data_IF_569281909666
#
_entry.id   IF_569281909666
#
_cell.length_a   1.000
_cell.length_b   1.000
_cell.length_c   1.000
_cell.angle_alpha   90.00
_cell.angle_beta   90.00
_cell.angle_gamma   90.00
#
_symmetry.space_group_name_H-M   'P 1'
#
loop_
_entity.id
_entity.type
_entity.pdbx_description
1 polymer ?
#
# COMPACT_ATOMS: atom_id res chain seq x y z
N UNK A 1 14.58 -13.33 17.42
CA UNK A 1 13.69 -14.49 17.43
C UNK A 1 15.36 -15.69 16.93
N UNK A 2 15.17 -17.12 18.17
CA UNK A 2 15.84 -18.13 17.69
C UNK A 2 16.17 -18.07 16.00
N UNK A 3 17.59 -18.08 15.99
CA UNK A 3 17.73 -18.47 14.25
C UNK A 3 17.08 -20.22 14.07
N UNK A 4 16.56 -19.97 12.87
CA UNK A 4 15.58 -21.40 12.05
C UNK A 4 16.15 -22.16 12.33
N UNK A 5 17.86 -22.28 12.17
CA UNK A 5 18.64 -23.40 12.37
C UNK A 5 18.99 -23.80 13.90
N UNK A 6 19.18 -23.02 14.95
CA UNK A 6 19.08 -23.54 16.44
C UNK A 6 17.79 -24.50 16.89
N UNK A 7 16.46 -24.21 16.44
CA UNK A 7 15.62 -24.52 16.96
C UNK A 7 15.66 -25.92 15.85
N UNK A 8 15.60 -25.89 14.68
CA UNK A 8 15.67 -26.84 13.80
C UNK A 8 17.01 -28.00 14.33
N UNK A 9 18.18 -27.63 14.93
CA UNK A 9 19.10 -28.22 15.64
C UNK A 9 18.56 -29.02 16.71
N UNK A 10 17.84 -28.39 17.39
CA UNK A 10 17.54 -28.78 18.92
C UNK A 10 16.45 -29.54 18.93
N UNK A 11 15.54 -29.46 17.44
CA UNK A 11 14.36 -30.54 17.42
C UNK A 11 14.87 -31.52 16.57
N UNK A 12 16.20 -31.60 15.78
CA UNK A 12 16.04 -32.62 15.29
C UNK A 12 16.80 -33.75 16.10
N UNK A 13 18.21 -33.13 17.32
CA UNK A 13 18.58 -34.06 18.31
C UNK A 13 17.42 -34.79 19.41
N UNK A 14 16.32 -33.94 19.43
CA UNK A 14 14.94 -34.69 20.44
C UNK A 14 14.58 -35.56 19.63
N UNK A 15 14.17 -35.59 18.08
CA UNK A 15 13.43 -36.43 17.75
C UNK A 15 14.73 -38.23 17.32
N UNK A 16 15.88 -37.47 17.30
CA UNK A 16 16.77 -38.82 17.31
C UNK A 16 17.06 -39.72 18.38
N UNK A 17 17.38 -38.90 19.58
CA UNK A 17 16.83 -39.52 20.70
C UNK A 17 16.26 -38.63 21.35
N UNK A 18 15.27 -39.27 21.93
CA UNK A 18 14.36 -38.32 22.77
C UNK A 18 14.62 -38.76 24.45
N UNK A 19 15.35 -39.42 24.84
CA UNK A 19 15.83 -39.95 26.48
C UNK A 19 16.73 -39.06 26.38
N UNK A 20 17.60 -38.51 25.91
CA UNK A 20 18.39 -37.67 25.66
C UNK A 20 18.19 -35.86 25.95
N UNK A 21 18.74 -35.18 26.74
CA UNK A 21 18.18 -33.98 27.02
C UNK A 21 19.31 -33.41 25.30
N UNK A 22 18.46 -32.68 24.49
CA UNK A 22 19.34 -31.89 23.44
C UNK A 22 20.62 -30.76 23.86
N UNK A 23 21.38 -30.29 23.49
CA UNK A 23 22.02 -29.33 23.75
C UNK A 23 21.34 -27.95 23.60
N UNK A 24 20.94 -27.18 24.36
CA UNK A 24 19.82 -26.01 23.99
C UNK A 24 21.50 -24.74 24.20
N UNK A 25 22.44 -24.98 24.34
CA UNK A 25 23.47 -23.61 24.70
C UNK A 25 22.81 -22.44 23.49
N UNK A 26 22.71 -23.10 22.04
CA UNK A 26 22.32 -22.34 21.12
C UNK A 26 21.20 -21.13 21.66
N UNK A 27 20.21 -21.68 22.12
CA UNK A 27 18.84 -20.76 23.22
C UNK A 27 19.51 -19.46 24.02
N UNK A 28 20.27 -20.35 24.66
CA UNK A 28 20.93 -19.28 25.99
C UNK A 28 22.02 -17.93 25.16
N UNK A 29 22.07 -18.32 24.18
CA UNK A 29 23.41 -17.17 23.85
C UNK A 29 21.87 -15.87 22.70
N UNK A 30 20.56 -16.07 22.46
CA UNK A 30 20.38 -15.45 22.09
C UNK A 30 19.36 -14.66 23.22
N UNK A 31 18.73 -13.60 22.70
CA UNK A 31 17.80 -12.68 23.20
C UNK A 31 16.26 -13.11 23.40
N UNK A 32 15.81 -13.41 24.48
CA UNK A 32 14.05 -14.41 23.43
C UNK A 32 13.50 -12.45 23.83
N UNK A 33 13.28 -12.04 22.68
CA UNK A 33 12.43 -10.57 22.27
C UNK A 33 11.22 -10.96 22.85
N UNK A 34 10.35 -10.89 23.90
CA UNK A 34 8.63 -11.23 23.88
C UNK A 34 8.25 -10.30 22.60
N UNK A 35 7.16 -10.51 21.71
CA UNK A 35 6.11 -9.42 20.99
C UNK A 35 5.33 -9.03 21.48
N UNK A 36 5.25 -8.16 22.09
CA UNK A 36 3.90 -7.39 22.51
C UNK A 36 2.96 -6.98 21.49
N UNK A 37 1.91 -6.56 21.53
CA UNK A 37 0.81 -5.98 20.72
C UNK A 37 0.93 -3.90 20.51
N UNK A 38 2.51 -3.68 21.31
CA UNK A 38 2.53 -2.85 21.12
C UNK A 38 4.02 -2.17 20.21
N UNK A 39 4.55 -3.93 19.67
CA UNK A 39 5.66 -4.45 18.96
C UNK A 39 5.73 -4.49 17.80
N UNK A 40 4.14 -4.96 17.34
CA UNK A 40 3.63 -5.75 16.18
C UNK A 40 2.46 -4.80 15.57
N UNK A 41 1.46 -5.19 14.57
CA UNK A 41 0.83 -4.61 13.86
C UNK A 41 0.28 -5.91 13.75
N UNK A 42 -1.07 -6.38 14.46
CA UNK A 42 -2.10 -7.69 13.94
C UNK A 42 -3.08 -7.08 13.42
N UNK A 43 -2.70 -7.77 12.16
CA UNK A 43 -3.74 -7.57 11.08
C UNK A 43 -4.23 -9.20 11.11
N UNK A 44 -5.40 -9.74 10.85
CA UNK A 44 -6.22 -10.72 10.44
C UNK A 44 -5.27 -11.32 8.67
N UNK A 45 -4.84 -10.42 7.74
CA UNK A 45 -4.57 -10.73 6.59
C UNK A 45 -3.60 -11.89 6.61
N UNK A 46 -2.44 -11.75 7.27
CA UNK A 46 -1.10 -12.77 7.35
C UNK A 46 -1.61 -14.28 8.02
N UNK A 47 -2.20 -14.02 8.59
CA UNK A 47 -2.89 -15.65 9.42
C UNK A 47 -3.80 -16.05 7.80
N UNK A 48 -4.99 -15.44 7.36
CA UNK A 48 -5.61 -15.72 6.54
C UNK A 48 -4.69 -16.44 5.26
N UNK A 49 -3.95 -15.33 4.68
CA UNK A 49 -2.76 -15.82 3.76
C UNK A 49 -2.07 -17.36 4.17
N UNK A 50 -1.29 -17.39 5.04
CA UNK A 50 -0.74 -18.50 5.72
C UNK A 50 -1.54 -19.87 5.77
N UNK A 51 -3.06 -19.59 6.32
CA UNK A 51 -3.90 -20.86 6.51
C UNK A 51 -4.60 -21.83 5.01
N UNK A 52 -4.42 -20.83 3.72
CA UNK A 52 -4.56 -21.10 2.78
C UNK A 52 -6.44 -20.65 2.40
N UNK A 53 -6.50 -19.82 3.54
CA UNK A 53 -8.29 -19.39 3.22
C UNK A 53 -8.32 -17.60 2.57
N UNK A 54 -7.02 -17.37 2.68
CA UNK A 54 -6.96 -15.92 1.83
C UNK A 54 -7.37 -16.05 0.76
N UNK A 55 -7.47 -16.88 -0.34
CA UNK A 55 -7.64 -16.60 -1.77
C UNK A 55 -8.32 -15.38 -1.91
N UNK A 56 -9.38 -14.59 -1.08
CA UNK A 56 -10.21 -13.58 -1.12
C UNK A 56 -9.28 -12.24 -0.96
N UNK A 57 -8.12 -12.07 -0.16
CA UNK A 57 -7.51 -11.59 0.67
C UNK A 57 -5.96 -11.47 -0.46
N UNK A 58 -5.66 -12.38 -0.86
CA UNK A 58 -4.93 -12.51 -2.22
C UNK A 58 -5.62 -11.72 -3.24
N UNK A 59 -6.30 -11.61 -3.49
CA UNK A 59 -7.44 -11.21 -4.50
C UNK A 59 -7.37 -9.59 -4.51
N UNK A 60 -7.64 -9.18 -3.34
CA UNK A 60 -7.59 -7.86 -3.37
C UNK A 60 -6.09 -7.35 -3.25
N UNK A 61 -5.23 -8.01 -2.55
CA UNK A 61 -4.15 -7.42 -2.31
C UNK A 61 -3.79 -7.13 -4.12
N UNK A 62 -3.90 -7.76 -4.93
CA UNK A 62 -3.93 -7.92 -6.17
C UNK A 62 -4.47 -7.13 -7.03
N UNK A 63 -5.96 -6.48 -6.95
CA UNK A 63 -6.46 -5.14 -7.02
C UNK A 63 -6.23 -3.72 -6.70
N UNK A 64 -5.46 -4.16 -4.87
CA UNK A 64 -5.27 -2.64 -4.80
C UNK A 64 -3.69 -2.09 -5.25
N UNK A 65 -2.46 -3.18 -5.55
CA UNK A 65 -1.21 -3.59 -6.64
C UNK A 65 -1.73 -2.95 -7.84
N UNK A 66 -2.49 -3.45 -8.11
CA UNK A 66 -2.99 -2.66 -9.85
C UNK A 66 -3.34 -1.59 -9.94
N UNK A 67 -4.52 -0.90 -8.80
CA UNK A 67 -4.96 0.17 -8.36
C UNK A 67 -4.08 1.67 -8.14
N UNK A 68 -3.04 0.97 -7.11
CA UNK A 68 -1.63 1.78 -7.01
C UNK A 68 -0.90 2.27 -8.28
N UNK A 69 -0.72 0.74 -9.10
CA UNK A 69 0.07 1.48 -10.35
C UNK A 69 -0.60 2.05 -11.46
N UNK A 70 -1.98 1.71 -11.59
CA UNK A 70 -2.40 2.55 -12.70
C UNK A 70 -2.70 3.76 -11.81
N UNK A 71 -2.77 4.35 -10.76
CA UNK A 71 -2.82 5.72 -10.37
C UNK A 71 -1.19 6.27 -10.58
N UNK A 72 -0.08 5.29 -10.09
CA UNK A 72 0.93 5.75 -10.31
C UNK A 72 1.42 6.60 -12.01
N UNK A 73 0.60 6.14 -12.85
CA UNK A 73 0.61 6.89 -14.28
C UNK A 73 0.49 7.59 -14.56
N UNK A 74 -0.33 8.89 -13.50
CA UNK A 74 -0.20 10.04 -13.40
C UNK A 74 1.22 10.74 -13.27
N UNK A 75 2.41 10.51 -12.88
CA UNK A 75 3.54 10.69 -12.67
C UNK A 75 4.00 10.43 -14.15
N UNK A 76 3.91 9.35 -15.19
CA UNK A 76 4.14 9.79 -16.17
C UNK A 76 3.26 10.02 -17.44
N UNK A 77 1.89 10.54 -17.48
CA UNK A 77 0.81 11.15 -18.40
C UNK A 77 1.20 12.56 -18.21
N UNK A 78 1.15 12.82 -17.07
CA UNK A 78 0.91 14.38 -17.00
C UNK A 78 2.40 15.10 -17.84
N UNK A 79 3.39 14.55 -17.05
CA UNK A 79 5.04 15.81 -18.10
C UNK A 79 4.82 14.79 -19.99
N UNK A 80 4.41 14.20 -19.72
CA UNK A 80 4.27 13.71 -21.10
C UNK A 80 3.24 14.40 -22.10
N UNK A 81 1.88 14.85 -21.60
CA UNK A 81 1.24 15.54 -22.17
C UNK A 81 1.48 16.57 -22.01
N UNK A 82 2.23 17.44 -20.95
CA UNK A 82 2.66 18.69 -20.87
C UNK A 82 3.76 18.81 -21.97
N UNK A 83 5.14 17.73 -22.36
CA UNK A 83 5.57 18.06 -23.13
C UNK A 83 4.65 17.88 -24.82
N UNK A 84 4.32 17.21 -25.19
CA UNK A 84 3.75 16.99 -25.91
C UNK A 84 2.72 18.31 -26.52
N UNK A 85 2.01 18.95 -24.86
CA UNK A 85 1.22 20.11 -25.43
C UNK A 85 1.93 21.12 -26.11
N UNK A 86 3.33 21.28 -25.43
CA UNK A 86 4.43 22.52 -25.71
C UNK A 86 4.57 22.16 -27.09
N UNK A 87 5.13 20.76 -27.75
CA UNK A 87 5.32 21.07 -29.05
C UNK A 87 4.76 20.87 -29.86
N UNK A 88 3.36 20.63 -29.56
CA UNK A 88 2.23 20.71 -30.62
C UNK A 88 1.42 22.43 -30.80
N UNK A 89 2.06 23.49 -29.74
CA UNK A 89 1.51 24.34 -29.51
C UNK A 89 0.21 24.78 -29.34
N UNK A 90 -0.12 23.81 -28.62
CA UNK A 90 -1.65 23.44 -27.72
C UNK A 90 -1.51 24.30 -26.82
N UNK A 91 -2.11 25.27 -26.97
CA UNK A 91 -2.59 26.62 -26.07
C UNK A 91 -3.50 26.19 -25.47
N UNK A 92 -4.12 26.82 -24.40
CA UNK A 92 -5.41 26.80 -23.92
C UNK A 92 -5.97 27.65 -24.53
N UNK A 93 -7.69 27.12 -25.56
CA UNK A 93 -8.27 27.43 -25.81
C UNK A 93 -9.11 28.66 -25.64
N UNK A 94 -8.42 29.18 -24.26
CA UNK A 94 -9.53 30.48 -23.43
C UNK A 94 -8.39 31.29 -22.34
N UNK A 95 -8.64 32.15 -22.56
CA UNK A 95 -7.82 33.06 -20.91
C UNK A 95 -8.54 32.51 -19.88
N UNK A 96 -7.68 32.05 -18.73
CA UNK A 96 -8.66 31.42 -17.84
C UNK A 96 -8.19 31.99 -16.33
N UNK A 97 -9.59 31.71 -15.44
CA UNK A 97 -9.56 32.73 -14.36
C UNK A 97 -8.37 31.89 -13.39
N UNK A 98 -8.17 32.50 -12.48
CA UNK A 98 -7.21 32.66 -11.48
C UNK A 98 -7.59 31.01 -10.33
N UNK A 99 -9.20 30.98 -10.48
CA UNK A 99 -9.60 29.99 -10.26
C UNK A 99 -9.52 28.79 -10.38
N UNK A 100 -9.55 28.61 -12.11
CA UNK A 100 -9.83 27.69 -12.97
C UNK A 100 -8.31 26.92 -12.64
N UNK A 101 -6.86 27.71 -12.67
CA UNK A 101 -5.81 27.30 -12.85
C UNK A 101 -5.44 26.94 -11.32
N UNK A 102 -5.71 27.24 -10.19
CA UNK A 102 -5.56 26.90 -8.99
C UNK A 102 -6.55 25.07 -8.86
N UNK A 103 -7.61 25.04 -9.48
CA UNK A 103 -8.45 23.94 -9.07
C UNK A 103 -7.87 22.80 -10.03
N UNK A 104 -7.29 23.16 -11.32
CA UNK A 104 -6.35 22.13 -12.48
C UNK A 104 -5.03 21.92 -11.48
N UNK A 105 -4.70 22.95 -10.81
CA UNK A 105 -3.19 22.36 -10.00
C UNK A 105 -3.61 21.81 -8.91
N UNK A 106 -4.84 22.08 -8.23
CA UNK A 106 -4.96 21.05 -6.81
C UNK A 106 -5.51 19.75 -7.36
N UNK A 107 -5.94 19.39 -8.74
CA UNK A 107 -6.52 18.01 -9.09
C UNK A 107 -5.40 17.40 -9.60
N UNK A 108 -4.28 17.69 -10.20
CA UNK A 108 -3.18 17.36 -10.48
C UNK A 108 -2.48 17.04 -8.86
N UNK A 109 -2.13 17.55 -8.43
CA UNK A 109 -1.68 17.04 -7.20
C UNK A 109 -2.24 16.32 -6.16
N UNK A 110 -3.27 16.19 -6.06
CA UNK A 110 -4.61 15.31 -5.47
C UNK A 110 -3.65 14.04 -5.89
N UNK A 111 -4.04 14.15 -7.30
CA UNK A 111 -4.26 12.45 -8.18
C UNK A 111 -2.36 11.84 -8.02
N UNK A 112 -1.43 13.16 -7.88
CA UNK A 112 -0.23 12.70 -7.98
C UNK A 112 0.18 12.30 -6.79
N UNK A 113 -0.38 12.56 -5.55
CA UNK A 113 -0.11 12.30 -4.32
C UNK A 113 -1.29 11.26 -3.99
N UNK A 114 -2.49 10.65 -4.17
CA UNK A 114 -3.25 9.60 -3.68
C UNK A 114 -2.63 8.17 -4.56
N UNK A 115 -1.81 8.61 -5.45
CA UNK A 115 -0.31 7.49 -6.32
C UNK A 115 0.77 7.28 -5.96
N UNK A 116 0.82 8.36 -5.00
CA UNK A 116 2.16 8.21 -4.46
C UNK A 116 1.93 7.18 -3.04
N UNK A 117 0.92 8.14 -2.27
CA UNK A 117 0.55 7.47 -0.86
C UNK A 117 0.12 6.29 -0.97
N UNK A 118 -0.69 5.45 -2.12
CA UNK A 118 -0.96 4.39 -2.29
C UNK A 118 0.03 3.30 -2.62
N UNK A 119 1.33 4.05 -3.37
CA UNK A 119 2.24 3.30 -3.37
C UNK A 119 3.31 3.06 -2.76
N UNK A 120 3.60 3.79 -1.86
CA UNK A 120 4.25 3.78 -0.75
C UNK A 120 3.79 2.89 0.40
N UNK A 121 2.22 2.87 0.54
CA UNK A 121 1.79 2.20 1.77
C UNK A 121 1.95 0.38 1.26
N UNK A 122 1.83 0.25 0.02
CA UNK A 122 1.81 -1.19 -0.39
C UNK A 122 3.16 -1.46 -0.41
N UNK A 123 4.11 -0.81 -0.64
CA UNK A 123 5.55 -0.99 -1.12
C UNK A 123 5.94 -1.43 0.55
N UNK A 124 5.76 -0.67 1.48
CA UNK A 124 5.94 -0.79 2.73
C UNK A 124 5.67 -2.16 3.59
N UNK A 125 4.26 -2.32 3.77
CA UNK A 125 3.23 -3.33 3.83
C UNK A 125 4.05 -4.89 2.71
N UNK A 126 4.09 -5.04 1.89
CA UNK A 126 4.63 -5.66 0.98
C UNK A 126 5.43 -5.95 1.35
N UNK A 127 6.78 -5.14 1.30
CA UNK A 127 8.27 -5.10 1.74
C UNK A 127 8.62 -5.29 2.70
N UNK A 128 7.96 -5.15 3.83
CA UNK A 128 8.35 -5.28 5.04
C UNK A 128 7.73 -7.27 5.16
N UNK A 129 6.54 -7.15 4.78
CA UNK A 129 5.85 -8.79 5.04
C UNK A 129 6.71 -9.70 3.95
N UNK A 130 6.82 -9.29 2.81
CA UNK A 130 8.25 -10.58 2.20
C UNK A 130 9.80 -10.24 3.20
N UNK A 131 9.74 -9.22 3.76
CA UNK A 131 11.36 -9.10 3.87
C UNK A 131 11.13 -10.52 5.41
N UNK A 132 10.65 -9.73 6.59
CA UNK A 132 9.99 -10.74 7.23
C UNK A 132 9.74 -12.32 7.12
N UNK A 133 9.00 -12.98 5.97
CA UNK A 133 9.15 -14.34 5.61
C UNK A 133 10.43 -14.56 5.56
N UNK A 134 11.46 -14.04 4.43
CA UNK A 134 12.74 -14.79 4.47
C UNK A 134 13.44 -14.44 5.69
N UNK A 135 13.56 -13.93 6.41
CA UNK A 135 14.47 -13.66 7.11
C UNK A 135 14.07 -14.05 8.33
N UNK A 136 12.66 -14.18 9.01
CA UNK A 136 12.48 -14.05 10.23
C UNK A 136 11.69 -15.40 10.37
N UNK A 137 11.25 -16.22 9.33
CA UNK A 137 10.02 -17.32 9.03
C UNK A 137 8.70 -16.98 9.76
N UNK A 138 8.63 -17.17 11.36
CA UNK A 138 7.25 -17.22 12.01
C UNK A 138 6.90 -15.79 12.32
N UNK A 139 7.82 -14.95 12.39
CA UNK A 139 7.92 -13.30 12.30
C UNK A 139 5.98 -13.01 12.09
N UNK A 140 5.76 -13.21 10.68
CA UNK A 140 4.58 -12.76 9.84
C UNK A 140 3.27 -13.80 10.88
N UNK A 141 3.20 -13.78 11.29
CA UNK A 141 2.35 -14.81 12.55
C UNK A 141 1.94 -14.35 13.58
N UNK A 142 3.01 -13.13 14.11
CA UNK A 142 2.78 -12.67 15.47
C UNK A 142 2.08 -10.97 14.39
N UNK A 143 2.11 -11.08 13.20
CA UNK A 143 2.09 -9.28 12.46
C UNK A 143 2.94 -9.02 12.08
N UNK A 144 2.65 -7.48 11.38
CA UNK A 144 3.83 -6.46 11.02
C UNK A 144 4.22 -5.54 12.33
N UNK A 145 5.83 -5.49 11.88
CA UNK A 145 7.04 -4.82 12.97
C UNK A 145 6.28 -3.30 13.20
N UNK A 146 6.14 -3.14 14.84
CA UNK A 146 5.20 -1.74 15.15
C UNK A 146 5.30 -0.74 14.42
N UNK A 147 7.05 -0.57 13.86
CA UNK A 147 7.73 0.62 13.01
C UNK A 147 6.64 0.88 11.53
N UNK A 148 5.53 -0.06 11.33
CA UNK A 148 5.28 0.32 10.06
C UNK A 148 3.58 0.76 10.67
N UNK A 149 3.07 0.74 11.31
CA UNK A 149 2.35 1.74 12.46
C UNK A 149 2.07 3.08 11.69
N UNK A 150 2.74 3.72 11.72
CA UNK A 150 2.39 5.00 11.49
C UNK A 150 1.90 4.89 9.80
N UNK A 151 2.24 4.04 8.91
CA UNK A 151 2.25 4.07 7.21
C UNK A 151 0.86 3.55 7.31
N UNK A 152 0.18 2.98 8.45
CA UNK A 152 -1.25 2.66 8.14
C UNK A 152 -2.14 3.64 8.31
N UNK A 153 -1.88 5.31 8.64
CA UNK A 153 -1.94 6.69 8.45
C UNK A 153 -2.46 6.79 7.14
N UNK A 154 -1.64 6.20 6.36
CA UNK A 154 -1.48 6.71 4.98
C UNK A 154 -3.15 6.27 4.06
N UNK A 155 -3.73 4.90 4.08
CA UNK A 155 -5.20 4.94 3.84
C UNK A 155 -6.01 5.95 4.44
N UNK A 156 -5.96 6.67 5.10
CA UNK A 156 -6.71 7.67 5.77
C UNK A 156 -6.36 8.85 4.87
N UNK A 157 -5.28 8.86 5.14
CA UNK A 157 -5.06 10.52 3.66
C UNK A 157 -5.74 10.08 2.43
N UNK A 158 -5.20 9.05 2.38
CA UNK A 158 -5.99 8.67 0.41
C UNK A 158 -7.25 8.52 0.48
N UNK A 159 -8.07 8.17 1.31
CA UNK A 159 -9.33 8.17 1.78
C UNK A 159 -10.08 10.11 1.60
N UNK A 160 -9.04 10.99 2.80
CA UNK A 160 -9.74 12.09 2.48
C UNK A 160 -9.17 13.10 1.15
N UNK A 161 -8.19 12.79 0.10
CA UNK A 161 -7.91 13.16 -0.88
C UNK A 161 -8.72 12.62 -2.14
N UNK A 162 -9.46 11.24 -2.19
CA UNK A 162 -10.37 10.79 -2.39
C UNK A 162 -11.48 11.11 -2.75
N UNK A 163 -12.22 11.71 -1.44
CA UNK A 163 -13.20 12.86 -1.04
C UNK A 163 -12.97 14.10 -1.72
N UNK A 164 -12.23 14.57 -1.68
CA UNK A 164 -11.66 16.14 -2.17
C UNK A 164 -11.55 15.77 -3.83
N UNK A 165 -11.13 14.31 -4.62
CA UNK A 165 -11.01 14.10 -6.01
C UNK A 165 -12.55 13.63 -6.40
N UNK A 166 -13.46 13.40 -5.50
CA UNK A 166 -14.76 13.05 -5.76
C UNK A 166 -15.40 14.17 -6.49
N UNK A 167 -15.07 15.49 -5.37
CA UNK A 167 -15.70 16.77 -5.70
C UNK A 167 -15.50 17.33 -6.59
N UNK A 168 -14.04 17.20 -6.82
CA UNK A 168 -13.38 17.79 -8.06
C UNK A 168 -13.51 16.95 -9.35
N UNK A 169 -14.07 15.75 -9.43
CA UNK A 169 -14.25 14.85 -10.39
C UNK A 169 -15.86 15.71 -10.97
N UNK A 170 -16.79 15.59 -10.15
CA UNK A 170 -17.75 16.00 -10.27
C UNK A 170 -18.08 17.37 -10.96
N UNK A 171 -17.36 18.54 -10.09
CA UNK A 171 -17.07 19.87 -10.54
C UNK A 171 -16.30 20.13 -12.08
N UNK A 172 -15.91 19.39 -12.09
CA UNK A 172 -15.00 19.72 -13.42
C UNK A 172 -15.59 18.67 -14.68
N UNK A 173 -17.06 18.34 -14.36
CA UNK A 173 -17.80 18.14 -15.34
C UNK A 173 -18.76 19.08 -15.59
N UNK A 174 -18.89 20.04 -15.29
CA UNK A 174 -19.68 21.49 -15.17
C UNK A 174 -18.77 22.34 -15.52
N UNK A 175 -17.40 22.68 -15.03
CA UNK A 175 -16.53 23.50 -15.62
C UNK A 175 -15.79 23.22 -16.86
N UNK A 176 -16.72 24.49 -17.89
CA UNK A 176 -15.76 23.69 -19.54
C UNK A 176 -14.55 24.38 -19.24
N UNK A 177 -13.64 24.95 -18.52
CA UNK A 177 -11.92 24.94 -18.55
C UNK A 177 -11.32 23.34 -18.57
N UNK A 178 -11.72 22.36 -18.40
CA UNK A 178 -11.12 21.31 -18.93
C UNK A 178 -11.52 20.49 -20.33
N UNK A 179 -10.30 20.03 -20.23
CA UNK A 179 -10.44 19.30 -22.31
C UNK A 179 -10.92 18.15 -22.00
N UNK A 180 -11.93 17.23 -22.74
CA UNK A 180 -12.54 15.85 -21.91
C UNK A 180 -11.50 14.80 -21.53
N UNK A 181 -10.38 14.62 -22.66
CA UNK A 181 -9.65 13.94 -22.35
C UNK A 181 -9.16 13.90 -21.02
N UNK A 182 -8.92 15.34 -20.41
CA UNK A 182 -8.19 15.72 -18.87
C UNK A 182 -9.69 15.27 -18.07
N UNK A 183 -10.54 15.36 -18.20
CA UNK A 183 -11.76 14.91 -17.08
C UNK A 183 -12.01 13.49 -17.11
N UNK A 184 -11.69 12.80 -18.36
CA UNK A 184 -11.98 11.46 -18.24
C UNK A 184 -10.91 10.26 -17.58
N UNK A 185 -9.84 11.27 -17.42
CA UNK A 185 -7.94 10.99 -17.22
C UNK A 185 -8.81 11.15 -15.40
N UNK A 186 -8.84 12.48 -15.11
CA UNK A 186 -8.97 12.44 -13.46
C UNK A 186 -9.97 11.54 -13.03
N UNK A 187 -11.30 11.38 -13.79
CA UNK A 187 -12.33 10.57 -13.44
C UNK A 187 -11.67 8.82 -13.26
N UNK A 188 -10.83 8.75 -13.99
CA UNK A 188 -10.40 7.28 -13.82
C UNK A 188 -9.31 6.96 -12.87
N UNK A 189 -8.59 8.13 -12.39
CA UNK A 189 -8.06 8.12 -11.18
C UNK A 189 -8.54 8.03 -9.75
N UNK A 190 -9.89 9.11 -10.04
CA UNK A 190 -10.68 9.19 -8.98
C UNK A 190 -11.09 7.42 -9.24
N UNK A 191 -11.81 6.73 -9.68
CA UNK A 191 -12.02 5.86 -9.62
C UNK A 191 -11.07 4.63 -9.12
N UNK A 192 -10.15 4.72 -9.44
CA UNK A 192 -8.68 3.97 -9.19
C UNK A 192 -8.61 3.86 -7.79
N UNK A 193 -8.88 4.76 -7.03
CA UNK A 193 -8.32 5.46 -5.92
C UNK A 193 -9.60 4.97 -4.74
N UNK A 194 -10.84 5.14 -5.42
CA UNK A 194 -12.00 4.06 -4.75
C UNK A 194 -12.28 2.49 -4.74
N UNK A 195 -11.26 1.98 -6.01
CA UNK A 195 -11.46 0.51 -6.28
C UNK A 195 -10.46 0.03 -5.37
N UNK A 196 -9.08 0.60 -4.97
CA UNK A 196 -8.27 1.13 -4.44
C UNK A 196 -8.01 0.73 -2.40
N UNK A 197 -9.08 1.94 -2.30
CA UNK A 197 -9.63 1.89 -1.32
C UNK A 197 -10.75 0.54 -0.76
N UNK A 198 -11.95 0.26 -1.51
CA UNK A 198 -12.46 -1.40 -1.65
C UNK A 198 -11.87 -1.91 -1.22
N UNK A 199 -10.46 -2.19 -2.47
CA UNK A 199 -9.65 -3.34 -2.14
C UNK A 199 -8.87 -3.62 -0.36
N UNK A 200 -9.16 -2.42 0.08
CA UNK A 200 -8.14 -2.05 1.67
C UNK A 200 -8.96 -3.00 2.63
N UNK A 201 -10.27 -2.92 2.15
CA UNK A 201 -11.19 -2.76 3.28
C UNK A 201 -11.34 -4.62 4.13
N UNK A 202 -11.43 -5.70 3.00
CA UNK A 202 -11.85 -7.37 3.50
C UNK A 202 -9.98 -7.73 3.99
N UNK A 203 -8.74 -6.37 4.10
CA UNK A 203 -7.68 -6.83 4.67
C UNK A 203 -8.03 -6.09 6.06
N UNK A 204 -8.75 -5.53 6.49
CA UNK A 204 -8.51 -4.95 7.41
C UNK A 204 -7.65 -3.41 7.65
N UNK A 205 -7.28 -2.79 6.75
CA UNK A 205 -6.11 -2.21 6.71
C UNK A 205 -6.89 -0.78 6.50
N UNK A 206 -8.01 -0.70 6.86
CA UNK A 206 -8.67 0.57 7.06
C UNK A 206 -8.58 1.01 8.56
N UNK A 207 -8.99 0.11 9.32
CA UNK A 207 -9.32 0.56 10.66
C UNK A 207 -8.23 0.31 11.46
N UNK A 208 -7.03 0.17 11.93
CA UNK A 208 -5.95 -0.43 12.13
C UNK A 208 -5.57 0.80 13.24
#
# INVERSE_FOLDING_TARGET
GLSGKCLAGVLLAFIDDPSQRPDTSCADTQPVGFKTPTTMVMTPTPWAILSGAGTNELIALGIAGIAAVLMLSAWLIWPIMAVIGWLAKWGPPTPQTTREKLGRWGARAAGLLVGLLAFVFLAVVVGTATWSSLNEGFALLYGLPGWTMPFFLLPALVLLLTLGMLVGAIGGWWDRGWGVPGRLYYAFLTLMSVVFLAALAPLGWLWV
#
